data_IF_671421869115
#
_entry.id   IF_671421869115
#
_cell.length_a   1.000
_cell.length_b   1.000
_cell.length_c   1.000
_cell.angle_alpha   90.00
_cell.angle_beta   90.00
_cell.angle_gamma   90.00
#
_symmetry.space_group_name_H-M   'P 1'
#
loop_
_entity.id
_entity.type
_entity.pdbx_description
1 polymer ?
#
# COMPACT_ATOMS: atom_id res chain seq x y z
N UNK A 1 -14.55 -18.15 -20.37
CA UNK A 1 -13.04 -17.77 -19.58
C UNK A 1 -13.46 -16.69 -19.39
N UNK A 2 -13.49 -16.48 -17.88
CA UNK A 2 -12.98 -14.97 -17.27
C UNK A 2 -11.75 -14.61 -17.58
N UNK A 3 -11.82 -13.52 -18.13
CA UNK A 3 -10.32 -12.99 -19.10
C UNK A 3 -9.46 -12.82 -17.67
N UNK A 4 -8.17 -12.90 -17.70
CA UNK A 4 -7.20 -12.87 -17.08
C UNK A 4 -6.87 -11.06 -17.06
N UNK A 5 -6.72 -11.01 -15.19
CA UNK A 5 -6.51 -10.11 -14.42
C UNK A 5 -5.42 -8.80 -15.33
N UNK A 6 -5.41 -7.59 -15.42
CA UNK A 6 -4.48 -6.98 -15.47
C UNK A 6 -3.59 -6.25 -14.60
N UNK A 7 -4.44 -5.86 -14.05
CA UNK A 7 -3.52 -5.83 -12.27
C UNK A 7 -3.90 -6.95 -11.44
N UNK A 8 -2.87 -7.17 -10.86
CA UNK A 8 -3.00 -7.98 -9.05
C UNK A 8 -2.44 -7.36 -7.96
N UNK A 9 -2.73 -7.44 -7.32
CA UNK A 9 -2.59 -6.96 -6.10
C UNK A 9 -2.02 -7.60 -4.81
N UNK A 10 -1.04 -8.09 -4.53
CA UNK A 10 -0.34 -8.84 -3.39
C UNK A 10 -0.45 -7.84 -1.87
N UNK A 11 -1.33 -7.65 -1.16
CA UNK A 11 -1.35 -6.59 -0.07
C UNK A 11 -2.33 -6.71 0.86
N UNK A 12 -2.37 -5.49 2.22
CA UNK A 12 -3.22 -5.58 3.09
C UNK A 12 -4.52 -5.38 2.76
N UNK A 13 -5.72 -5.27 3.98
CA UNK A 13 -6.91 -5.34 4.17
C UNK A 13 -6.76 -4.76 5.31
N UNK A 14 -7.42 -3.56 5.47
CA UNK A 14 -7.77 -2.63 7.31
C UNK A 14 -8.73 -2.18 7.15
N UNK A 15 -9.96 -2.73 8.14
CA UNK A 15 -11.19 -2.16 8.48
C UNK A 15 -10.61 -0.80 9.72
N UNK A 16 -10.92 0.40 8.89
CA UNK A 16 -10.53 1.96 9.46
C UNK A 16 -11.98 2.50 10.54
N UNK A 17 -11.48 2.30 11.86
CA UNK A 17 -12.22 2.66 13.13
C UNK A 17 -12.02 4.21 13.21
N UNK A 18 -12.83 5.03 13.08
CA UNK A 18 -12.22 6.57 13.26
C UNK A 18 -13.04 6.75 13.37
N UNK A 19 -12.21 7.71 14.70
CA UNK A 19 -13.33 8.30 15.97
C UNK A 19 -12.91 9.98 15.66
N UNK A 20 -13.39 10.94 15.55
CA UNK A 20 -13.55 12.27 15.64
C UNK A 20 -13.75 13.21 16.93
N UNK A 21 -12.54 13.85 17.29
CA UNK A 21 -13.03 14.76 18.80
C UNK A 21 -12.53 16.12 18.32
N UNK A 22 -12.60 16.74 19.48
CA UNK A 22 -12.05 18.05 19.35
C UNK A 22 -10.48 18.56 19.89
N UNK A 23 -9.92 17.43 20.02
CA UNK A 23 -8.90 17.17 20.28
C UNK A 23 -8.71 15.89 20.73
N UNK A 24 -7.03 15.45 20.31
CA UNK A 24 -6.88 13.94 21.01
C UNK A 24 -6.93 13.73 22.62
N UNK A 25 -6.78 12.55 23.09
CA UNK A 25 -6.71 12.79 24.76
C UNK A 25 -4.93 12.10 24.94
N UNK A 26 -4.81 13.07 25.82
CA UNK A 26 -3.25 12.66 26.70
C UNK A 26 -3.52 11.14 26.85
N UNK A 27 -1.80 10.87 27.40
CA UNK A 27 -1.92 9.64 28.27
C UNK A 27 -2.82 9.52 29.41
N UNK A 28 -3.62 8.57 29.76
CA UNK A 28 -4.94 8.15 31.01
C UNK A 28 -6.21 9.50 31.09
N UNK A 29 -6.40 9.71 29.71
CA UNK A 29 -7.36 10.35 29.74
C UNK A 29 -8.57 9.77 29.19
N UNK A 30 -9.71 10.01 29.25
CA UNK A 30 -10.77 10.02 28.37
C UNK A 30 -11.67 11.03 27.88
N UNK A 31 -11.93 10.66 26.64
CA UNK A 31 -12.32 12.66 26.22
C UNK A 31 -13.80 11.58 25.54
N UNK A 32 -15.01 12.73 25.33
CA UNK A 32 -16.03 12.29 24.33
C UNK A 32 -15.70 12.83 22.91
N UNK A 33 -15.71 11.92 21.95
CA UNK A 33 -15.91 12.41 20.49
C UNK A 33 -17.46 12.46 20.36
N UNK A 34 -17.03 13.22 19.08
CA UNK A 34 -18.88 13.47 18.28
C UNK A 34 -19.10 12.63 17.03
N UNK A 35 -18.14 12.07 16.20
CA UNK A 35 -18.49 11.53 15.06
C UNK A 35 -17.70 9.97 15.33
N UNK A 36 -18.66 9.30 15.10
CA UNK A 36 -17.62 7.88 14.81
C UNK A 36 -18.36 7.39 13.09
N UNK A 37 -17.03 6.62 12.52
CA UNK A 37 -17.79 6.13 11.15
C UNK A 37 -16.65 4.64 11.17
N UNK A 38 -16.70 3.81 10.28
CA UNK A 38 -15.94 2.78 9.43
C UNK A 38 -15.87 2.49 8.57
N UNK A 39 -14.59 2.68 7.77
CA UNK A 39 -14.25 3.00 6.86
C UNK A 39 -13.35 1.30 6.20
N UNK A 40 -12.69 1.39 4.61
CA UNK A 40 -12.00 0.60 4.54
C UNK A 40 -11.04 0.99 3.53
N UNK A 41 -9.58 0.53 4.72
CA UNK A 41 -8.45 1.15 4.34
C UNK A 41 -7.45 0.14 3.85
N UNK A 42 -6.26 -0.13 4.28
CA UNK A 42 -5.15 -1.19 3.53
C UNK A 42 -4.60 -0.49 2.30
N UNK A 43 -3.44 -0.62 2.44
CA UNK A 43 -2.68 -0.25 1.39
C UNK A 43 -2.95 -0.51 0.14
N UNK A 44 -3.19 -2.11 -0.01
CA UNK A 44 -3.26 -3.05 -0.72
C UNK A 44 -4.91 -2.68 -1.29
N UNK A 45 -6.01 -3.08 -0.65
CA UNK A 45 -6.98 -2.89 -0.50
C UNK A 45 -7.46 -1.35 -1.58
N UNK A 46 -6.69 -0.26 -1.17
CA UNK A 46 -6.90 0.99 -1.71
C UNK A 46 -6.22 0.99 -3.01
N UNK A 47 -4.73 0.92 -3.54
CA UNK A 47 -4.44 0.61 -4.72
C UNK A 47 -5.32 -0.37 -5.40
N UNK A 48 -5.61 -1.33 -4.92
CA UNK A 48 -7.10 -2.43 -6.49
C UNK A 48 -8.07 -1.57 -6.37
N UNK A 49 -8.61 -0.68 -5.21
CA UNK A 49 -9.97 -0.34 -5.94
C UNK A 49 -9.97 0.71 -6.51
N UNK A 50 -8.82 1.82 -6.29
CA UNK A 50 -8.43 3.01 -6.91
C UNK A 50 -8.56 2.44 -8.91
N UNK A 51 -7.77 1.09 -9.02
CA UNK A 51 -6.98 0.29 -10.36
C UNK A 51 -8.27 0.27 -10.68
N UNK A 52 -9.33 -0.58 -10.22
CA UNK A 52 -10.52 -1.18 -10.33
C UNK A 52 -11.43 0.29 -10.94
N UNK A 53 -11.37 1.07 -10.17
CA UNK A 53 -12.63 2.31 -10.48
C UNK A 53 -11.93 3.13 -11.65
N UNK A 54 -10.77 3.10 -12.25
CA UNK A 54 -10.11 3.68 -13.27
C UNK A 54 -10.34 2.59 -14.71
N UNK A 55 -10.90 0.96 -14.22
CA UNK A 55 -11.73 0.32 -15.57
C UNK A 55 -10.55 -0.76 -15.33
N UNK A 56 -9.65 -1.03 -14.80
CA UNK A 56 -8.72 -1.95 -14.92
C UNK A 56 -9.49 -3.23 -14.36
N UNK A 57 -9.44 -4.61 -14.99
CA UNK A 57 -9.00 -5.86 -14.27
C UNK A 57 -8.55 -6.28 -13.01
N UNK A 58 -9.08 -6.14 -12.01
CA UNK A 58 -8.17 -6.41 -11.07
C UNK A 58 -8.55 -7.84 -9.86
N UNK A 59 -7.70 -7.92 -9.57
CA UNK A 59 -7.45 -9.23 -8.42
C UNK A 59 -6.94 -8.67 -7.03
N UNK A 60 -7.34 -9.16 -6.40
CA UNK A 60 -7.07 -8.97 -5.22
C UNK A 60 -6.18 -10.40 -4.36
N UNK A 61 -5.29 -10.35 -3.91
CA UNK A 61 -4.66 -11.39 -2.76
C UNK A 61 -4.28 -11.04 -1.72
N UNK A 62 -5.00 -11.08 -0.47
CA UNK A 62 -4.90 -11.08 0.76
C UNK A 62 -5.85 -12.12 1.70
N UNK A 63 -5.73 -11.90 2.94
CA UNK A 63 -6.21 -12.58 3.72
C UNK A 63 -6.88 -11.53 5.27
N UNK A 64 -8.33 -11.86 5.25
CA UNK A 64 -9.15 -10.94 6.13
C UNK A 64 -9.39 -12.71 7.46
N UNK A 65 -10.03 -11.94 8.80
CA UNK A 65 -10.78 -12.44 9.25
C UNK A 65 -12.22 -13.51 8.96
N UNK A 66 -12.15 -14.20 9.45
CA UNK A 66 -13.62 -15.25 9.46
C UNK A 66 -14.75 -14.58 10.22
N UNK A 67 -14.84 -13.27 10.21
CA UNK A 67 -15.28 -11.87 11.11
C UNK A 67 -16.17 -11.36 10.31
N UNK A 68 -16.89 -10.68 10.86
CA UNK A 68 -18.17 -9.53 10.22
C UNK A 68 -17.22 -8.25 9.46
N UNK A 69 -15.97 -7.84 10.02
CA UNK A 69 -15.33 -6.82 8.71
C UNK A 69 -14.65 -7.69 7.79
N UNK A 70 -14.58 -8.68 7.81
CA UNK A 70 -13.94 -9.90 6.13
C UNK A 70 -14.96 -9.46 5.85
N UNK A 71 -15.87 -10.28 6.18
CA UNK A 71 -17.51 -10.53 5.41
C UNK A 71 -17.46 -9.00 4.46
N UNK A 72 -17.52 -8.18 5.32
CA UNK A 72 -17.48 -6.43 4.67
C UNK A 72 -16.31 -5.88 3.59
N UNK A 73 -15.51 -6.30 3.77
CA UNK A 73 -14.49 -6.43 2.84
C UNK A 73 -14.09 -7.03 1.44
N UNK A 74 -15.24 -8.28 1.56
CA UNK A 74 -15.27 -9.27 0.22
C UNK A 74 -16.07 -8.27 -0.45
N UNK A 75 -17.21 -8.01 0.41
CA UNK A 75 -18.69 -7.46 -0.10
C UNK A 75 -17.80 -6.07 -0.79
N UNK A 76 -16.91 -5.51 -0.08
CA UNK A 76 -16.66 -4.14 -0.15
C UNK A 76 -15.99 -4.57 -1.70
N UNK A 77 -14.88 -5.30 -1.89
CA UNK A 77 -14.75 -5.78 -3.23
C UNK A 77 -15.42 -5.98 -4.37
N UNK A 78 -15.94 -6.44 -4.07
CA UNK A 78 -17.28 -6.82 -5.09
C UNK A 78 -17.98 -6.03 -5.88
N UNK A 79 -18.59 -4.64 -4.56
CA UNK A 79 -19.15 -3.18 -4.83
C UNK A 79 -18.44 -2.39 -5.76
N UNK A 80 -17.11 -2.93 -5.47
CA UNK A 80 -15.76 -2.20 -6.99
C UNK A 80 -15.38 -3.02 -7.85
N UNK A 81 -15.64 -4.17 -8.11
CA UNK A 81 -15.76 -4.68 -9.13
C UNK A 81 -14.55 -5.34 -9.18
N UNK A 82 -14.00 -5.79 -8.22
CA UNK A 82 -12.61 -6.33 -7.77
C UNK A 82 -13.05 -8.04 -7.34
N UNK A 83 -11.92 -8.42 -8.08
CA UNK A 83 -12.16 -10.50 -8.29
C UNK A 83 -11.62 -10.44 -6.99
N UNK A 84 -12.51 -11.20 -6.38
CA UNK A 84 -12.31 -12.09 -4.86
C UNK A 84 -11.78 -13.13 -4.95
N UNK A 85 -11.80 -14.18 -5.74
CA UNK A 85 -11.11 -15.56 -5.84
C UNK A 85 -9.73 -16.03 -4.62
N UNK A 86 -8.93 -15.39 -4.88
CA UNK A 86 -7.98 -15.02 -3.99
C UNK A 86 -7.90 -14.45 -2.55
N UNK A 87 -9.04 -14.24 -2.05
CA UNK A 87 -9.41 -13.21 -0.81
C UNK A 87 -9.38 -14.97 0.06
N UNK A 88 -8.38 -14.99 0.80
CA UNK A 88 -8.66 -15.94 2.00
C UNK A 88 -9.53 -15.34 3.14
N UNK A 89 -10.27 -15.82 3.91
CA UNK A 89 -10.72 -15.89 5.03
C UNK A 89 -10.03 -16.73 6.18
N UNK A 90 -9.37 -16.34 7.47
CA UNK A 90 -8.99 -17.30 8.70
C UNK A 90 -9.56 -17.13 9.99
N UNK A 91 -9.95 -18.17 10.59
CA UNK A 91 -10.25 -18.36 12.22
C UNK A 91 -9.37 -17.99 13.05
N UNK A 92 -8.03 -18.15 12.78
CA UNK A 92 -6.76 -18.16 13.48
C UNK A 92 -6.18 -16.23 13.98
N UNK A 93 -6.76 -15.70 13.10
CA UNK A 93 -7.11 -13.89 13.62
C UNK A 93 -7.92 -12.95 13.33
N UNK A 94 -8.30 -12.04 14.26
CA UNK A 94 -9.58 -10.97 13.05
C UNK A 94 -8.82 -9.92 11.69
N UNK A 95 -9.88 -9.60 11.07
CA UNK A 95 -9.00 -8.67 10.19
C UNK A 95 -8.55 -7.44 10.44
N UNK A 96 -7.64 -7.35 9.68
CA UNK A 96 -6.81 -5.89 10.49
C UNK A 96 -7.25 -4.65 10.48
N UNK A 97 -7.42 -4.18 11.76
CA UNK A 97 -7.95 -2.93 11.58
C UNK A 97 -6.96 -1.91 11.86
N UNK A 98 -7.28 -0.41 11.89
CA UNK A 98 -6.82 0.82 11.78
C UNK A 98 -7.52 1.58 13.19
N UNK A 99 -7.25 1.67 14.37
CA UNK A 99 -8.28 2.33 15.55
C UNK A 99 -7.36 4.31 15.09
N UNK A 100 -8.45 4.83 14.59
CA UNK A 100 -7.89 6.17 13.81
C UNK A 100 -8.82 7.07 15.01
N UNK A 101 -7.89 7.79 15.57
CA UNK A 101 -8.29 9.02 16.35
C UNK A 101 -8.15 10.31 15.71
N UNK A 102 -8.90 11.28 14.91
CA UNK A 102 -8.69 12.78 14.56
C UNK A 102 -9.51 13.55 15.53
N UNK A 103 -8.53 14.92 15.33
CA UNK A 103 -9.28 16.23 15.59
C UNK A 103 -9.59 16.97 14.87
N UNK A 104 -10.25 18.24 15.38
CA UNK A 104 -10.90 18.75 14.11
C UNK A 104 -9.25 19.83 13.18
N UNK A 105 -8.92 19.80 13.63
CA UNK A 105 -7.30 20.16 12.76
C UNK A 105 -6.38 19.22 12.20
N UNK A 106 -6.99 18.02 11.94
CA UNK A 106 -6.66 17.03 11.15
C UNK A 106 -5.59 16.21 11.90
N UNK A 107 -4.99 17.03 12.96
CA UNK A 107 -3.92 15.63 13.82
C UNK A 107 -4.82 14.30 13.80
N UNK A 108 -3.65 13.12 13.77
CA UNK A 108 -4.41 11.73 13.81
C UNK A 108 -3.60 11.33 14.72
N UNK A 109 -3.95 9.86 15.59
CA UNK A 109 -3.17 9.16 16.27
C UNK A 109 -3.58 7.64 15.96
N UNK A 110 -2.75 6.98 15.12
CA UNK A 110 -3.06 5.75 14.93
C UNK A 110 -3.20 4.09 15.28
N UNK A 111 -3.22 3.59 15.26
CA UNK A 111 -2.97 1.74 16.39
C UNK A 111 -3.32 0.97 15.28
N UNK A 112 -2.47 0.60 14.58
CA UNK A 112 -2.71 -0.73 13.60
C UNK A 112 -2.07 -2.20 13.91
N UNK A 113 -3.68 -3.06 14.12
CA UNK A 113 -3.60 -4.46 13.96
C UNK A 113 -3.36 -4.65 13.04
N UNK A 114 -2.62 -5.46 12.60
CA UNK A 114 -2.55 -5.86 11.53
C UNK A 114 -3.16 -7.76 11.58
N UNK A 115 -3.30 -8.05 12.07
CA UNK A 115 -4.52 -9.18 12.00
C UNK A 115 -4.30 -10.71 10.58
N UNK A 116 -5.30 -10.86 10.58
CA UNK A 116 -5.11 -11.89 8.96
C UNK A 116 -4.16 -11.34 8.03
N UNK A 117 -3.94 -10.13 8.04
CA UNK A 117 -2.95 -10.08 6.79
C UNK A 117 -1.33 -10.63 7.03
N UNK A 118 -0.92 -10.16 8.35
CA UNK A 118 0.40 -11.68 8.39
C UNK A 118 -0.08 -12.76 8.15
N UNK A 119 -0.92 -13.30 8.11
CA UNK A 119 -1.04 -15.14 7.89
C UNK A 119 -1.24 -15.17 6.29
N UNK A 120 -1.71 -14.26 5.77
CA UNK A 120 -0.95 -14.66 4.18
C UNK A 120 0.11 -14.95 4.42
N UNK A 121 -0.05 -16.12 3.28
CA UNK A 121 1.59 -17.25 2.86
C UNK A 121 1.67 -17.77 1.78
N UNK A 122 2.97 -18.22 1.87
CA UNK A 122 3.04 -18.91 0.05
C UNK A 122 2.35 -19.88 0.01
N UNK A 123 1.63 -20.68 0.52
CA UNK A 123 0.90 -21.52 -0.06
C UNK A 123 -0.63 -20.89 -0.43
N UNK A 124 -1.13 -19.55 0.16
CA UNK A 124 -2.27 -18.75 -0.76
C UNK A 124 -1.32 -18.29 -2.01
N UNK A 125 0.20 -17.61 -2.12
CA UNK A 125 0.47 -17.26 -3.05
C UNK A 125 0.72 -18.27 -4.15
N UNK A 126 0.94 -19.55 -3.85
CA UNK A 126 1.21 -20.92 -4.29
C UNK A 126 -0.43 -20.78 -5.56
N UNK A 127 -1.60 -20.84 -4.91
CA UNK A 127 -2.91 -21.42 -5.42
C UNK A 127 -2.76 -19.86 -6.37
N UNK A 128 -2.52 -18.77 -6.32
CA UNK A 128 -2.19 -17.48 -7.23
C UNK A 128 -1.90 -16.85 -8.18
N UNK A 129 -0.91 -18.16 -8.06
CA UNK A 129 0.68 -17.98 -8.81
C UNK A 129 0.36 -17.51 -10.52
N UNK A 130 -0.63 -18.43 -10.66
CA UNK A 130 -1.21 -18.75 -12.37
C UNK A 130 -1.92 -17.27 -12.91
N UNK A 131 -2.43 -16.50 -11.86
CA UNK A 131 -3.03 -15.03 -11.84
C UNK A 131 -1.59 -14.18 -12.09
N UNK A 132 -1.11 -14.40 -10.96
CA UNK A 132 0.04 -12.92 -11.05
C UNK A 132 1.22 -13.17 -12.22
N UNK A 133 1.09 -14.83 -12.69
CA UNK A 133 2.21 -14.93 -13.85
C UNK A 133 1.78 -14.11 -15.19
N UNK A 134 0.12 -14.52 -15.41
CA UNK A 134 -0.63 -14.07 -17.06
C UNK A 134 -0.99 -12.53 -16.09
N UNK A 135 -0.78 -11.72 -15.30
CA UNK A 135 -0.76 -10.44 -15.16
C UNK A 135 -0.37 -9.48 -16.10
N UNK A 136 -0.38 -7.88 -16.19
CA UNK A 136 0.50 -6.87 -16.89
C UNK A 136 1.41 -6.38 -15.86
N UNK A 137 0.52 -6.35 -14.49
CA UNK A 137 1.30 -5.48 -13.46
C UNK A 137 1.00 -6.18 -12.11
N UNK A 138 1.69 -6.25 -11.19
CA UNK A 138 2.07 -6.47 -9.84
C UNK A 138 2.16 -6.01 -8.93
N UNK A 139 1.21 -5.68 -8.25
CA UNK A 139 1.27 -4.42 -7.28
C UNK A 139 1.69 -5.04 -5.52
N UNK A 140 2.26 -4.52 -4.79
CA UNK A 140 2.48 -4.90 -3.32
C UNK A 140 3.10 -4.04 -2.77
N UNK A 141 3.01 -4.07 -1.37
CA UNK A 141 3.56 -3.15 -0.20
C UNK A 141 3.88 -3.93 1.23
N UNK A 142 4.24 -3.47 2.32
CA UNK A 142 4.96 -3.73 3.51
C UNK A 142 3.70 -3.86 4.65
N UNK A 143 2.62 -3.86 4.33
CA UNK A 143 1.56 -3.96 5.30
C UNK A 143 1.10 -5.69 5.34
N UNK A 144 1.78 -6.38 4.69
CA UNK A 144 1.74 -7.70 4.93
C UNK A 144 3.29 -8.42 5.40
N UNK A 145 3.16 -9.85 5.81
CA UNK A 145 5.03 -10.11 6.06
C UNK A 145 5.64 -9.94 4.83
N UNK A 146 7.13 -9.54 5.25
CA UNK A 146 7.76 -8.96 3.86
C UNK A 146 8.27 -10.08 2.91
N UNK A 147 8.62 -11.59 3.31
CA UNK A 147 8.77 -12.97 2.83
C UNK A 147 7.91 -12.86 1.80
N UNK A 148 6.95 -12.75 2.00
CA UNK A 148 5.54 -12.60 1.30
C UNK A 148 5.26 -11.97 0.13
N UNK A 149 5.71 -10.69 0.02
CA UNK A 149 5.19 -9.44 -0.42
C UNK A 149 6.60 -9.49 -1.36
N UNK A 150 8.26 -10.44 -1.16
CA UNK A 150 9.05 -10.71 -1.81
C UNK A 150 9.02 -12.13 -2.73
N UNK A 151 8.34 -12.44 -2.13
CA UNK A 151 8.09 -14.28 -3.21
C UNK A 151 7.50 -13.70 -4.36
N UNK A 152 6.08 -12.92 -3.78
CA UNK A 152 4.90 -12.41 -4.94
C UNK A 152 5.78 -11.47 -5.92
N UNK A 153 7.02 -10.98 -5.64
CA UNK A 153 7.55 -9.64 -6.52
C UNK A 153 8.51 -10.77 -7.00
N UNK A 154 9.22 -12.09 -6.96
CA UNK A 154 9.90 -12.73 -7.88
C UNK A 154 9.03 -13.21 -8.66
N UNK A 155 7.93 -14.27 -8.01
CA UNK A 155 7.09 -14.82 -8.95
C UNK A 155 6.36 -13.76 -10.47
N UNK A 156 6.52 -12.63 -9.87
CA UNK A 156 5.79 -11.48 -11.22
C UNK A 156 6.88 -11.26 -11.80
N UNK A 157 8.22 -10.87 -11.57
CA UNK A 157 9.44 -10.79 -12.40
C UNK A 157 9.63 -11.63 -12.94
N UNK A 158 10.00 -12.89 -12.64
CA UNK A 158 10.17 -14.18 -13.40
C UNK A 158 9.14 -14.22 -14.35
N UNK A 159 8.04 -13.90 -14.34
CA UNK A 159 7.15 -14.39 -15.44
C UNK A 159 7.12 -12.95 -16.38
N UNK A 160 7.65 -11.95 -16.56
CA UNK A 160 8.03 -10.99 -16.89
C UNK A 160 7.07 -9.82 -16.79
N UNK A 161 6.29 -10.36 -15.76
CA UNK A 161 5.24 -9.15 -15.27
C UNK A 161 5.69 -7.70 -14.42
N UNK A 162 5.21 -6.56 -14.89
CA UNK A 162 6.07 -5.43 -14.29
C UNK A 162 5.47 -5.32 -13.16
N UNK A 163 6.77 -5.37 -12.48
CA UNK A 163 6.70 -5.12 -10.84
C UNK A 163 6.53 -3.60 -10.48
N UNK A 164 5.70 -3.38 -9.36
CA UNK A 164 5.02 -1.64 -9.07
C UNK A 164 5.76 -2.23 -7.39
N UNK A 165 6.23 -2.12 -6.53
CA UNK A 165 6.77 -2.21 -5.07
C UNK A 165 6.65 -0.61 -4.74
N UNK A 166 5.47 -0.22 -3.25
CA UNK A 166 5.42 0.48 -2.77
C UNK A 166 5.93 0.39 -0.95
N UNK A 167 7.26 0.47 -0.60
CA UNK A 167 8.02 0.05 0.91
C UNK A 167 7.47 0.90 1.75
N UNK A 168 5.51 0.80 1.96
CA UNK A 168 5.15 1.43 3.02
C UNK A 168 4.50 0.34 3.49
N UNK A 169 4.43 0.78 5.17
CA UNK A 169 5.04 1.51 5.96
C UNK A 169 6.60 1.50 5.25
N UNK A 170 7.46 2.13 5.66
CA UNK A 170 9.21 2.05 5.08
C UNK A 170 9.76 1.14 6.63
N UNK A 171 10.49 0.25 6.00
CA UNK A 171 11.83 -0.76 7.11
C UNK A 171 13.16 -0.16 6.88
N UNK A 172 13.98 0.19 7.79
CA UNK A 172 15.42 0.54 7.46
C UNK A 172 16.10 -0.50 6.74
N UNK A 173 16.25 -1.27 7.16
CA UNK A 173 16.85 -2.67 7.08
C UNK A 173 15.88 -4.08 5.77
N UNK A 174 15.55 -3.37 4.86
CA UNK A 174 14.44 -3.50 3.80
C UNK A 174 15.40 -4.77 2.92
N UNK A 175 15.15 -5.54 3.14
CA UNK A 175 15.91 -6.82 2.08
C UNK A 175 16.16 -6.38 0.64
N UNK A 176 17.74 -6.74 0.11
CA UNK A 176 18.20 -5.41 -0.96
C UNK A 176 17.39 -6.17 -2.25
N UNK A 177 16.68 -7.63 -2.01
CA UNK A 177 15.98 -8.29 -3.14
C UNK A 177 14.82 -7.26 -3.54
N UNK A 178 14.35 -6.63 -2.52
CA UNK A 178 12.68 -5.58 -3.10
C UNK A 178 13.59 -4.41 -3.96
N UNK A 179 14.53 -4.04 -3.91
CA UNK A 179 15.04 -2.95 -4.55
C UNK A 179 15.42 -3.85 -5.89
N UNK A 180 15.95 -4.96 -6.10
CA UNK A 180 16.47 -5.75 -7.50
C UNK A 180 14.92 -6.34 -8.36
N UNK A 181 14.02 -6.65 -7.85
CA UNK A 181 12.74 -7.19 -8.38
C UNK A 181 11.36 -6.37 -8.85
N UNK A 182 12.24 -4.84 -8.43
CA UNK A 182 11.12 -3.76 -8.41
C UNK A 182 11.50 -3.36 -9.89
N UNK A 183 10.32 -3.24 -10.53
CA UNK A 183 10.59 -1.91 -12.17
C UNK A 183 10.19 -1.25 -11.65
N UNK A 184 9.52 -0.53 -11.18
CA UNK A 184 9.08 0.46 -10.56
C UNK A 184 9.06 0.72 -9.01
N UNK A 185 9.66 1.05 -8.41
CA UNK A 185 9.78 1.43 -6.52
C UNK A 185 9.25 3.09 -6.19
N UNK A 186 8.19 2.90 -5.76
CA UNK A 186 7.61 4.31 -5.41
C UNK A 186 7.15 4.48 -3.96
N UNK A 187 8.03 5.26 -3.57
CA UNK A 187 8.15 6.24 -1.99
C UNK A 187 7.71 7.15 -1.94
N UNK A 188 6.54 7.90 -0.10
CA UNK A 188 6.98 9.06 0.06
C UNK A 188 7.91 9.46 0.55
N UNK A 189 8.34 11.02 0.89
CA UNK A 189 9.50 11.52 1.57
C UNK A 189 9.74 10.88 2.61
N UNK A 190 8.89 10.91 3.71
CA UNK A 190 9.31 9.95 5.20
C UNK A 190 9.79 8.63 5.17
N UNK A 191 9.03 7.63 4.06
CA UNK A 191 9.83 6.46 3.55
C UNK A 191 11.37 6.71 2.79
N UNK A 192 11.31 7.59 2.24
CA UNK A 192 12.73 7.55 1.12
C UNK A 192 13.52 8.33 2.12
N UNK A 193 13.24 8.99 3.52
CA UNK A 193 13.99 9.25 4.45
C UNK A 193 14.73 8.01 5.03
N UNK A 194 13.63 7.33 5.58
CA UNK A 194 14.10 5.60 6.58
C UNK A 194 14.96 4.63 5.79
N UNK A 195 14.70 4.76 4.08
CA UNK A 195 15.26 4.11 3.43
C UNK A 195 16.82 4.26 3.21
N UNK A 196 16.69 5.80 2.93
CA UNK A 196 18.32 6.41 2.97
C UNK A 196 19.09 6.83 4.00
N UNK A 197 18.64 7.25 4.80
CA UNK A 197 18.79 7.86 6.04
C UNK A 197 19.46 9.25 5.52
N UNK A 198 18.62 9.73 4.60
CA UNK A 198 19.07 10.91 3.54
C UNK A 198 17.69 11.72 4.17
N UNK A 199 17.77 13.07 4.74
CA UNK A 199 16.27 14.07 4.64
C UNK A 199 15.64 14.41 3.58
N UNK A 200 14.40 14.28 3.18
CA UNK A 200 13.61 15.14 2.23
C UNK A 200 12.54 15.82 2.25
N UNK A 201 13.21 17.53 1.99
CA UNK A 201 12.16 18.61 2.27
C UNK A 201 11.89 19.50 0.78
N UNK A 202 12.82 19.00 -0.03
CA UNK A 202 12.33 19.51 -1.07
C UNK A 202 12.60 18.66 -2.50
N UNK A 203 11.75 19.31 -3.66
CA UNK A 203 11.87 17.99 -5.13
C UNK A 203 13.76 17.77 -5.54
N UNK A 204 14.41 18.76 -5.26
CA UNK A 204 16.17 18.43 -5.08
C UNK A 204 16.24 17.15 -3.80
N UNK A 205 15.88 17.32 -2.57
CA UNK A 205 16.47 16.36 -2.04
C UNK A 205 15.57 14.50 -2.15
N UNK A 206 14.75 15.25 -2.59
CA UNK A 206 13.64 13.74 -3.32
C UNK A 206 14.61 13.16 -4.72
N UNK A 207 15.17 13.91 -5.45
CA UNK A 207 16.19 13.61 -6.35
C UNK A 207 17.00 12.74 -6.24
N UNK A 208 17.65 13.29 -4.85
CA UNK A 208 19.76 12.71 -4.53
C UNK A 208 18.83 11.07 -3.57
N UNK A 209 17.87 11.53 -3.08
CA UNK A 209 16.86 10.10 -2.19
C UNK A 209 16.94 8.78 -3.55
N UNK A 210 15.80 9.78 -4.52
CA UNK A 210 15.74 8.77 -5.27
C UNK A 210 17.21 8.41 -6.16
N UNK A 211 18.16 9.00 -6.31
CA UNK A 211 19.11 8.52 -7.14
C UNK A 211 19.97 7.15 -5.88
N UNK A 212 20.09 7.30 -4.63
CA UNK A 212 20.86 6.25 -3.57
C UNK A 212 19.72 4.96 -3.96
N UNK A 213 18.64 5.21 -4.17
CA UNK A 213 18.06 4.06 -4.75
C UNK A 213 18.10 3.50 -5.57
N UNK A 214 18.42 4.25 -6.77
CA UNK A 214 18.67 3.27 -7.90
C UNK A 214 20.05 2.89 -7.48
N UNK A 215 21.23 2.91 -6.88
CA UNK A 215 22.16 2.54 -6.61
C UNK A 215 22.01 1.77 -5.86
N UNK A 216 20.86 1.27 -4.82
CA UNK A 216 20.52 0.04 -4.82
C UNK A 216 20.04 -1.07 -5.62
N UNK A 217 19.58 -0.82 -6.38
CA UNK A 217 19.33 -1.85 -8.05
C UNK A 217 17.96 -1.40 -7.89
N UNK A 218 17.15 -0.58 -7.97
CA UNK A 218 15.94 0.15 -8.53
C UNK A 218 16.19 0.10 -10.03
N UNK A 219 15.16 0.36 -10.66
CA UNK A 219 14.93 0.64 -12.38
C UNK A 219 14.58 1.91 -12.12
N UNK A 220 13.36 2.03 -11.52
CA UNK A 220 12.89 3.30 -11.95
C UNK A 220 12.47 3.75 -10.70
N UNK A 221 12.66 5.39 -9.97
CA UNK A 221 12.55 5.42 -8.50
C UNK A 221 11.42 6.69 -8.87
N UNK A 222 10.30 6.31 -7.80
CA UNK A 222 9.43 7.56 -8.03
C UNK A 222 9.25 8.01 -6.40
N UNK A 223 9.24 9.28 -6.02
CA UNK A 223 9.13 9.87 -5.04
C UNK A 223 8.01 11.04 -4.80
N UNK A 224 7.24 10.17 -4.18
CA UNK A 224 5.88 11.66 -4.20
C UNK A 224 6.37 12.68 -2.87
N UNK A 225 5.71 13.53 -3.29
CA UNK A 225 6.06 14.87 -2.50
C UNK A 225 4.36 15.45 -1.63
N UNK A 226 3.18 14.70 -1.96
CA UNK A 226 2.22 15.33 -1.32
C UNK A 226 1.65 16.21 -2.07
N UNK A 227 1.63 17.59 -1.94
CA UNK A 227 0.55 18.79 -2.94
C UNK A 227 2.08 19.16 -4.14
N UNK A 228 2.85 18.98 -3.54
CA UNK A 228 4.12 19.48 -4.40
C UNK A 228 3.96 17.93 -6.06
N UNK A 229 3.42 17.30 -6.08
CA UNK A 229 3.28 16.28 -7.08
C UNK A 229 4.41 14.75 -6.59
N UNK A 230 5.54 14.78 -7.32
CA UNK A 230 6.29 13.94 -7.44
C UNK A 230 7.51 13.83 -8.11
N UNK A 231 8.80 13.38 -8.13
CA UNK A 231 10.25 13.28 -8.67
C UNK A 231 10.01 11.94 -8.61
N UNK A 232 10.56 11.79 -10.44
CA UNK A 232 11.04 10.32 -11.06
C UNK A 232 12.04 10.16 -11.40
N UNK A 233 13.11 9.07 -11.74
CA UNK A 233 14.08 9.15 -12.07
C UNK A 233 14.54 7.30 -12.27
N UNK A 234 15.49 7.20 -13.42
CA UNK A 234 15.76 5.59 -13.72
C UNK A 234 17.01 5.38 -13.82
N UNK A 235 16.88 4.12 -13.71
CA UNK A 235 18.84 3.68 -14.22
C UNK A 235 19.09 3.79 -15.34
N UNK A 236 18.29 4.68 -16.41
CA UNK A 236 18.62 4.64 -17.87
C UNK A 236 18.74 6.36 -18.08
N UNK A 237 17.93 6.94 -17.47
CA UNK A 237 18.37 8.57 -17.04
C UNK A 237 18.26 8.78 -15.91
N UNK A 238 19.33 9.01 -14.88
CA UNK A 238 19.36 9.18 -13.58
C UNK A 238 19.02 11.02 -13.55
N UNK A 239 18.85 11.47 -14.27
CA UNK A 239 18.36 12.87 -14.14
C UNK A 239 17.26 13.26 -13.40
N UNK A 240 16.81 13.69 -11.86
CA UNK A 240 15.57 13.76 -11.47
C UNK A 240 14.96 14.71 -12.18
N UNK A 241 13.12 14.06 -12.64
CA UNK A 241 12.34 15.23 -12.78
C UNK A 241 11.29 15.25 -12.39
N UNK A 242 11.27 16.78 -11.87
CA UNK A 242 9.90 16.89 -10.74
C UNK A 242 8.76 17.21 -11.88
N UNK A 243 7.77 16.27 -11.26
CA UNK A 243 6.17 16.67 -11.65
C UNK A 243 5.12 17.04 -10.66
N UNK A 244 5.14 18.42 -10.90
CA UNK A 244 4.13 18.96 -10.33
C UNK A 244 2.80 19.16 -10.19
N UNK A 245 1.96 18.97 -8.93
CA UNK A 245 0.42 18.87 -9.40
C UNK A 245 -0.12 20.16 -9.05
N UNK A 246 -1.46 20.20 -9.82
CA UNK A 246 -2.55 21.03 -9.43
C UNK A 246 -2.59 21.65 -8.28
N UNK A 247 -2.67 23.01 -7.98
CA UNK A 247 -2.89 23.24 -6.37
C UNK A 247 -4.84 22.88 -6.12
N UNK A 248 -5.00 22.05 -5.63
CA UNK A 248 -6.33 21.91 -4.83
C UNK A 248 -6.32 22.35 -2.91
N UNK A 249 -7.81 23.14 -3.20
CA UNK A 249 -7.93 22.83 -1.66
C UNK A 249 -8.38 21.43 -0.92
N UNK A 250 -7.18 21.13 -0.35
CA UNK A 250 -7.43 19.50 -0.17
C UNK A 250 -8.69 19.56 1.60
N UNK A 251 -9.82 18.46 1.09
CA UNK A 251 -10.75 18.55 1.70
C UNK A 251 -10.39 17.55 3.08
N UNK A 252 -9.99 16.23 2.51
CA UNK A 252 -9.29 15.59 3.26
C UNK A 252 -8.03 14.53 2.47
N UNK A 253 -7.07 14.13 2.64
CA UNK A 253 -5.68 13.54 2.28
C UNK A 253 -5.58 12.34 2.27
N UNK A 254 -6.46 11.23 3.24
CA UNK A 254 -6.25 10.11 4.03
C UNK A 254 -6.83 9.51 2.86
N UNK A 255 -6.65 8.22 2.43
CA UNK A 255 -7.03 6.59 1.59
C UNK A 255 -7.94 6.20 1.93
N UNK A 256 -9.43 6.18 2.27
CA UNK A 256 -10.34 5.68 2.75
C UNK A 256 -11.43 6.01 2.03
#
# INVERSE_FOLDING_TARGET
MQADPEVVVVGSCMTDLVSVSTRLPNIGETIHGHKFFIGFGGKGANQCIQAARLGAKVSMICKVGKDSFGNDYVENFIKNSVSTDFVGQTGDAATGVASIMVNNEGQNAIIIVAGANLLLDSEDLKKAAGSISQAKVMVCQLEITPAVSLEALKIAHTSGVKTIFNPAPAISDLDPQFYIYSDVFCCNESEAEILTGFLVRYPADAGKAGSMLIEKGCKLVIVTLGAEGCVVLSAEDTTPKHIPTRQVKAVDTTIS
#
